data_IF_869570421238
#
_entry.id   IF_869570421238
#
_cell.length_a   1.000
_cell.length_b   1.000
_cell.length_c   1.000
_cell.angle_alpha   90.00
_cell.angle_beta   90.00
_cell.angle_gamma   90.00
#
_symmetry.space_group_name_H-M   'P 1'
#
loop_
_entity.id
_entity.type
_entity.pdbx_description
1 polymer ?
#
# COMPACT_ATOMS: atom_id res chain seq x y z
N UNK A 1 -2.99 6.97 3.08
CA UNK A 1 -3.37 6.32 1.66
C UNK A 1 -3.98 4.95 2.20
N UNK A 2 -5.29 4.95 1.95
CA UNK A 2 -6.10 3.40 2.80
C UNK A 2 -6.25 2.45 1.39
N UNK A 3 -7.00 1.35 1.95
CA UNK A 3 -7.48 0.22 1.35
C UNK A 3 -8.49 0.57 0.61
N UNK A 4 -9.18 1.65 0.66
CA UNK A 4 -10.42 1.82 -0.11
C UNK A 4 -9.56 2.60 -1.83
N UNK A 5 -9.01 3.47 -1.29
CA UNK A 5 -8.02 4.10 -2.10
C UNK A 5 -6.90 3.18 -3.28
N UNK A 6 -6.46 2.46 -2.46
CA UNK A 6 -5.45 1.54 -3.54
C UNK A 6 -7.04 0.96 -4.47
N UNK A 7 -7.80 0.25 -3.66
CA UNK A 7 -8.94 -0.65 -4.64
C UNK A 7 -9.24 0.51 -5.80
N UNK A 8 -9.14 1.65 -5.17
CA UNK A 8 -10.08 3.02 -6.32
C UNK A 8 -8.61 3.09 -7.69
N UNK A 9 -7.40 2.98 -7.07
CA UNK A 9 -6.44 2.99 -8.21
C UNK A 9 -6.02 1.92 -8.94
N UNK A 10 -6.43 0.62 -8.28
CA UNK A 10 -6.47 -0.97 -9.51
C UNK A 10 -7.87 -0.65 -10.30
N UNK A 11 -8.81 -0.07 -9.65
CA UNK A 11 -10.17 -0.27 -10.49
C UNK A 11 -10.19 0.64 -11.36
N UNK A 12 -9.44 1.88 -11.08
CA UNK A 12 -9.32 2.84 -12.44
C UNK A 12 -8.01 2.52 -13.38
N UNK A 13 -7.86 1.58 -13.29
CA UNK A 13 -6.49 0.90 -14.23
C UNK A 13 -5.16 1.46 -14.22
N UNK A 14 -4.41 1.69 -13.35
CA UNK A 14 -3.01 2.55 -13.01
C UNK A 14 -2.70 1.01 -12.98
N UNK A 15 -1.15 1.38 -13.21
CA UNK A 15 -0.05 0.26 -13.36
C UNK A 15 0.25 -0.31 -12.29
N UNK A 16 0.69 -1.18 -11.38
CA UNK A 16 1.19 -1.90 -9.99
C UNK A 16 2.26 -1.04 -9.79
N UNK A 17 3.20 -0.49 -10.69
CA UNK A 17 4.67 -0.03 -10.15
C UNK A 17 3.92 1.56 -9.83
N UNK A 18 2.99 2.51 -10.44
CA UNK A 18 2.25 3.65 -9.97
C UNK A 18 1.47 3.58 -8.81
N UNK A 19 0.92 2.43 -8.71
CA UNK A 19 0.15 2.10 -6.81
C UNK A 19 1.62 2.11 -6.14
N UNK A 20 2.30 1.56 -6.13
CA UNK A 20 3.32 1.03 -5.19
C UNK A 20 4.38 2.16 -5.26
N UNK A 21 4.67 3.20 -6.24
CA UNK A 21 5.38 4.66 -5.77
C UNK A 21 4.32 5.19 -4.97
N UNK A 22 2.84 5.63 -5.03
CA UNK A 22 1.88 6.01 -4.89
C UNK A 22 1.87 5.48 -2.94
N UNK A 23 1.98 4.31 -2.70
CA UNK A 23 1.98 3.66 -1.41
C UNK A 23 3.19 4.49 -0.47
N UNK A 24 4.44 4.21 -1.49
CA UNK A 24 5.55 4.20 -0.75
C UNK A 24 5.31 5.90 -0.48
N UNK A 25 5.47 7.11 -1.46
CA UNK A 25 5.91 8.54 -1.25
C UNK A 25 4.49 8.74 -0.17
N UNK A 26 3.47 8.24 0.19
CA UNK A 26 2.34 8.75 0.85
C UNK A 26 2.31 8.10 2.56
N UNK A 27 1.89 9.24 3.74
CA UNK A 27 1.86 8.34 4.81
C UNK A 27 0.33 7.28 4.60
N UNK A 28 0.63 5.66 5.17
CA UNK A 28 -0.20 5.06 4.92
C UNK A 28 -0.97 4.58 6.06
N UNK A 29 -2.18 3.92 6.15
CA UNK A 29 -3.09 3.87 7.07
C UNK A 29 -3.57 2.68 6.09
N UNK A 30 -2.96 1.47 6.26
CA UNK A 30 -3.76 0.24 6.19
C UNK A 30 -4.22 -0.47 6.54
N UNK A 31 -5.23 -1.38 6.75
CA UNK A 31 -5.50 -2.70 7.28
C UNK A 31 -5.23 -3.63 7.00
N UNK A 32 -4.26 -4.19 7.62
CA UNK A 32 -3.78 -5.95 6.77
C UNK A 32 -4.30 -7.01 7.53
N UNK A 33 -5.18 -6.74 8.16
CA UNK A 33 -5.90 -8.01 8.93
C UNK A 33 -6.52 -8.87 7.97
N UNK A 34 -6.49 -10.48 8.24
CA UNK A 34 -7.01 -11.45 7.41
C UNK A 34 -8.54 -10.81 6.48
N UNK A 35 -9.35 -10.60 7.11
CA UNK A 35 -10.37 -10.23 5.89
C UNK A 35 -9.73 -9.05 5.40
N UNK A 36 -8.94 -8.43 5.76
CA UNK A 36 -9.16 -6.82 4.39
C UNK A 36 -8.60 -7.49 3.26
N UNK A 37 -7.16 -8.27 3.72
CA UNK A 37 -6.33 -9.10 2.73
C UNK A 37 -7.18 -9.49 1.69
N UNK A 38 -7.92 -10.38 2.43
CA UNK A 38 -8.93 -11.21 1.32
C UNK A 38 -9.92 -10.15 0.98
N UNK A 39 -10.20 -8.87 1.04
CA UNK A 39 -10.85 -7.74 0.39
C UNK A 39 -10.13 -8.03 -0.93
N UNK A 40 -8.30 -7.14 -0.53
CA UNK A 40 -8.24 -7.16 -1.82
C UNK A 40 -7.60 -7.64 -2.70
N UNK A 41 -7.56 -9.21 -2.27
CA UNK A 41 -7.12 -10.39 -3.11
C UNK A 41 -8.32 -10.01 -4.19
N UNK A 42 -9.52 -10.34 -3.98
CA UNK A 42 -10.98 -9.89 -4.61
C UNK A 42 -11.39 -8.64 -5.58
N UNK A 43 -10.49 -7.93 -5.37
CA UNK A 43 -10.97 -6.50 -5.58
C UNK A 43 -9.63 -6.37 -6.59
N UNK A 44 -9.01 -7.74 -6.99
CA UNK A 44 -7.52 -7.86 -8.06
C UNK A 44 -6.27 -6.66 -7.62
N UNK A 45 -6.20 -6.81 -6.15
CA UNK A 45 -5.18 -6.21 -5.76
C UNK A 45 -4.10 -7.62 -5.84
N UNK A 46 -2.84 -6.90 -6.45
CA UNK A 46 -1.96 -8.50 -6.54
C UNK A 46 -0.91 -8.45 -5.55
N UNK A 47 -0.25 -9.25 -5.34
CA UNK A 47 0.39 -9.35 -4.18
C UNK A 47 1.72 -8.59 -4.26
N UNK A 48 2.42 -8.21 -5.12
CA UNK A 48 2.90 -7.02 -5.35
C UNK A 48 2.95 -5.69 -4.50
N UNK A 49 1.58 -5.31 -4.79
CA UNK A 49 0.56 -4.21 -4.23
C UNK A 49 0.66 -4.56 -2.79
N UNK A 50 0.12 -5.63 -2.35
CA UNK A 50 0.07 -6.03 -1.07
C UNK A 50 1.52 -5.81 -0.26
N UNK A 51 2.76 -6.50 -1.14
CA UNK A 51 3.56 -6.29 -0.54
C UNK A 51 4.53 -5.07 0.18
N UNK A 52 4.42 -3.98 -0.95
CA UNK A 52 4.47 -2.69 -0.78
C UNK A 52 3.54 -2.13 0.27
N UNK A 53 2.40 -2.08 0.29
CA UNK A 53 1.62 -1.92 1.56
C UNK A 53 2.02 -2.23 2.97
N UNK A 54 2.68 -3.61 2.77
CA UNK A 54 3.25 -4.50 3.76
C UNK A 54 4.40 -3.22 4.40
N UNK A 55 5.33 -3.45 3.37
CA UNK A 55 6.54 -2.25 3.15
C UNK A 55 6.75 -0.85 3.60
N UNK A 56 5.36 -0.04 3.50
CA UNK A 56 5.30 1.19 3.70
C UNK A 56 4.82 1.29 4.88
N UNK A 57 3.96 -0.06 5.57
CA UNK A 57 3.92 0.51 6.85
C UNK A 57 4.48 0.25 8.02
N UNK A 58 5.76 -0.64 7.27
CA UNK A 58 7.18 -0.94 8.22
C UNK A 58 7.96 -0.26 8.38
N UNK A 59 7.88 0.65 7.06
CA UNK A 59 9.25 1.70 6.84
C UNK A 59 8.59 3.00 7.41
N UNK A 60 7.42 3.67 7.82
CA UNK A 60 7.24 4.19 8.66
C UNK A 60 7.92 3.79 9.97
N UNK A 61 8.69 2.83 10.68
CA UNK A 61 9.37 2.54 11.63
C UNK A 61 10.58 3.40 11.84
N UNK A 62 11.08 3.86 10.58
CA UNK A 62 12.50 4.93 10.89
C UNK A 62 12.32 6.47 10.08
N UNK A 63 12.39 7.29 10.96
CA UNK A 63 12.78 8.27 10.69
C UNK A 63 14.05 8.70 10.54
N UNK A 64 14.74 7.75 9.47
CA UNK A 64 16.34 8.38 9.47
C UNK A 64 16.48 9.93 9.14
N UNK A 65 16.82 10.28 10.87
CA UNK A 65 17.82 11.88 10.56
C UNK A 65 19.00 11.72 10.90
N UNK A 66 20.12 11.36 10.25
CA UNK A 66 21.41 11.33 10.57
C UNK A 66 21.51 13.12 10.75
N UNK A 67 21.16 13.82 11.77
CA UNK A 67 21.93 15.49 12.02
C UNK A 67 23.31 15.42 12.43
N UNK A 68 23.85 16.38 11.66
CA UNK A 68 25.33 16.58 11.77
C UNK A 68 25.87 17.05 12.88
#
# INVERSE_FOLDING_TARGET
>A
LTNDAVVQLVEAGFSEGTIVRRIEQSPVEFDLSETKLAELRRRRVTEPVIAAMKAAMSEDAEPIRPEK
#
